data_IF_493664299730
#
_entry.id   IF_493664299730
#
_cell.length_a   1.000
_cell.length_b   1.000
_cell.length_c   1.000
_cell.angle_alpha   90.00
_cell.angle_beta   90.00
_cell.angle_gamma   90.00
#
_symmetry.space_group_name_H-M   'P 1'
#
loop_
_entity.id
_entity.type
_entity.pdbx_description
1 polymer ?
#
# COMPACT_ATOMS: atom_id res chain seq x y z
N UNK A 1 -3.01 11.72 -32.58
CA UNK A 1 -2.16 10.37 -32.49
C UNK A 1 -2.70 9.17 -31.73
N UNK A 2 -4.56 8.76 -31.48
CA UNK A 2 -4.82 8.03 -31.04
C UNK A 2 -4.07 6.88 -30.15
N UNK A 3 -3.42 6.97 -28.81
CA UNK A 3 -2.35 5.72 -28.18
C UNK A 3 -3.86 5.27 -27.81
N UNK A 4 -3.91 3.47 -28.65
CA UNK A 4 -5.07 2.95 -28.30
C UNK A 4 -4.51 2.35 -26.59
N UNK A 5 -5.77 2.58 -25.89
CA UNK A 5 -6.46 2.37 -24.48
C UNK A 5 -6.06 0.54 -24.79
N UNK A 6 -5.54 -0.28 -23.56
CA UNK A 6 -5.89 -1.39 -23.02
C UNK A 6 -7.45 -1.64 -23.32
N UNK A 7 -8.14 -2.38 -24.10
CA UNK A 7 -9.47 -2.38 -24.26
C UNK A 7 -9.88 -2.66 -22.67
N UNK A 8 -11.25 -1.44 -22.58
CA UNK A 8 -12.30 -1.61 -21.62
C UNK A 8 -12.63 -3.02 -21.49
N UNK A 9 -12.74 -3.03 -19.69
CA UNK A 9 -13.42 -3.82 -19.13
C UNK A 9 -15.03 -3.61 -19.59
N UNK A 10 -15.23 -4.06 -20.61
CA UNK A 10 -16.64 -4.60 -21.38
C UNK A 10 -17.58 -5.48 -20.10
N UNK A 11 -18.47 -4.46 -19.32
CA UNK A 11 -19.79 -5.34 -18.98
C UNK A 11 -19.88 -6.69 -19.25
N UNK A 12 -19.74 -7.99 -18.33
CA UNK A 12 -19.91 -9.04 -18.91
C UNK A 12 -21.68 -9.24 -19.49
N UNK A 13 -21.16 -9.24 -20.66
CA UNK A 13 -22.40 -9.80 -22.15
C UNK A 13 -23.12 -10.89 -21.40
N UNK A 14 -24.37 -10.98 -21.28
CA UNK A 14 -25.79 -11.94 -20.63
C UNK A 14 -25.35 -12.85 -21.40
N UNK A 15 -24.58 -14.02 -21.58
CA UNK A 15 -24.90 -15.40 -21.79
C UNK A 15 -23.09 -16.20 -21.62
N UNK A 16 -22.09 -15.82 -20.67
CA UNK A 16 -21.13 -15.89 -20.51
C UNK A 16 -21.36 -17.22 -19.31
N UNK A 17 -21.16 -18.64 -18.97
CA UNK A 17 -21.33 -19.44 -18.18
C UNK A 17 -21.01 -18.97 -17.11
N UNK A 18 -21.66 -19.00 -15.76
CA UNK A 18 -20.88 -18.74 -14.08
C UNK A 18 -19.47 -19.40 -14.54
N UNK A 19 -18.81 -18.32 -14.23
CA UNK A 19 -17.26 -18.93 -13.69
C UNK A 19 -17.44 -19.79 -12.28
N UNK A 20 -16.39 -21.50 -12.45
CA UNK A 20 -16.83 -22.17 -11.31
C UNK A 20 -16.62 -21.39 -10.32
N UNK A 21 -17.31 -21.59 -8.94
CA UNK A 21 -16.89 -21.16 -7.47
C UNK A 21 -15.36 -21.32 -7.07
N UNK A 22 -14.72 -20.42 -6.91
CA UNK A 22 -13.07 -20.43 -6.68
C UNK A 22 -12.75 -20.64 -5.09
N UNK A 23 -12.24 -21.08 -4.88
CA UNK A 23 -11.38 -20.89 -2.84
C UNK A 23 -10.42 -19.95 -2.86
N UNK A 24 -11.13 -18.41 -2.06
CA UNK A 24 -10.01 -18.41 -1.93
C UNK A 24 -9.17 -18.40 -0.67
N UNK A 25 -7.84 -17.98 -0.90
CA UNK A 25 -6.58 -18.45 -0.09
C UNK A 25 -5.45 -17.63 0.38
N UNK A 26 -5.45 -17.41 1.05
CA UNK A 26 -4.07 -16.35 2.30
C UNK A 26 -2.59 -17.36 1.11
N UNK A 27 -1.92 -16.50 1.02
CA UNK A 27 -0.37 -16.64 0.78
C UNK A 27 0.08 -15.94 1.17
N UNK A 28 1.32 -16.39 1.92
CA UNK A 28 2.56 -15.73 1.98
C UNK A 28 3.98 -16.00 1.31
N UNK A 29 4.50 -15.25 0.79
CA UNK A 29 5.84 -15.32 0.47
C UNK A 29 6.78 -15.81 1.38
N UNK A 30 7.05 -15.24 2.19
CA UNK A 30 7.56 -15.96 3.89
C UNK A 30 7.05 -16.61 4.80
N UNK A 31 7.70 -17.31 5.74
CA UNK A 31 7.33 -18.05 6.83
C UNK A 31 6.33 -17.71 7.92
N UNK A 32 5.67 -17.88 7.52
CA UNK A 32 4.37 -17.39 9.16
C UNK A 32 5.26 -17.32 10.20
N UNK A 33 5.52 -16.28 10.95
CA UNK A 33 6.32 -16.54 11.92
C UNK A 33 5.08 -16.62 13.41
N UNK A 34 4.15 -15.94 13.09
CA UNK A 34 3.18 -15.78 14.02
C UNK A 34 1.56 -15.78 13.39
N UNK A 35 1.18 -17.18 13.10
CA UNK A 35 -0.07 -17.32 13.12
C UNK A 35 -1.12 -17.06 13.82
N UNK A 36 -1.36 -17.03 15.19
CA UNK A 36 -2.24 -16.62 16.02
C UNK A 36 -1.76 -15.00 16.50
N UNK A 37 -1.07 -14.27 15.89
CA UNK A 37 -0.52 -12.74 16.14
C UNK A 37 -1.78 -11.93 15.03
N UNK A 38 -2.13 -10.44 15.48
CA UNK A 38 -2.60 -9.79 15.34
C UNK A 38 -3.05 -9.62 13.88
N UNK A 39 -1.48 -9.65 13.13
CA UNK A 39 -1.80 -9.39 11.56
C UNK A 39 -2.30 -10.60 11.36
N UNK A 40 -2.01 -11.73 11.54
CA UNK A 40 -2.23 -12.70 10.52
C UNK A 40 -3.31 -13.17 10.51
N UNK A 41 -4.43 -13.34 11.53
CA UNK A 41 -5.20 -12.96 11.89
C UNK A 41 -6.68 -12.21 11.58
N UNK A 42 -5.88 -10.70 11.35
CA UNK A 42 -6.36 -9.66 10.56
C UNK A 42 -6.65 -9.68 9.14
N UNK A 43 -5.71 -10.09 8.59
CA UNK A 43 -5.34 -10.58 7.16
C UNK A 43 -6.00 -11.90 6.80
N UNK A 44 -6.28 -13.35 7.74
CA UNK A 44 -6.91 -13.73 6.98
C UNK A 44 -8.90 -13.83 7.56
N UNK A 45 -9.12 -13.06 8.53
CA UNK A 45 -10.53 -12.35 8.48
C UNK A 45 -10.76 -11.09 7.54
N UNK A 46 -9.46 -10.44 6.74
CA UNK A 46 -9.92 -9.66 5.41
C UNK A 46 -9.89 -10.89 4.31
N UNK A 47 -9.15 -12.00 4.41
CA UNK A 47 -9.44 -12.91 3.01
C UNK A 47 -10.76 -13.72 3.37
N UNK A 48 -10.96 -14.08 4.36
CA UNK A 48 -12.67 -14.47 4.20
C UNK A 48 -13.97 -13.30 4.00
N UNK A 49 -13.38 -12.26 3.94
CA UNK A 49 -14.42 -10.44 3.36
C UNK A 49 -14.26 -11.22 1.85
N UNK A 50 -13.22 -11.14 1.58
CA UNK A 50 -12.66 -11.02 -0.28
C UNK A 50 -13.94 -12.07 -0.38
N UNK A 51 -13.53 -13.64 0.07
CA UNK A 51 -14.40 -14.80 -0.36
C UNK A 51 -15.90 -14.20 -0.60
N UNK A 52 -16.31 -13.97 0.56
CA UNK A 52 -17.84 -13.62 0.78
C UNK A 52 -17.92 -12.43 -0.32
N UNK A 53 -17.60 -11.64 -0.56
CA UNK A 53 -17.94 -10.20 -1.77
C UNK A 53 -17.97 -11.05 -3.01
N UNK A 54 -17.10 -12.27 -3.17
CA UNK A 54 -16.71 -12.69 -4.44
C UNK A 54 -18.16 -13.68 -4.37
N UNK A 55 -18.66 -14.43 -3.43
CA UNK A 55 -19.57 -15.22 -3.30
C UNK A 55 -18.36 -16.69 -3.51
N UNK A 56 -17.14 -17.21 -3.19
CA UNK A 56 -16.28 -17.45 -2.95
C UNK A 56 -16.21 -18.63 -1.65
N UNK A 57 -15.40 -19.37 -2.01
CA UNK A 57 -15.21 -20.42 -0.52
C UNK A 57 -13.94 -19.71 0.22
N UNK A 58 -14.03 -20.05 1.21
CA UNK A 58 -12.59 -19.32 2.30
C UNK A 58 -12.26 -20.61 2.38
N UNK A 59 -10.66 -21.28 2.27
CA UNK A 59 -9.95 -21.92 1.84
C UNK A 59 -8.51 -22.10 2.93
N UNK A 60 -8.53 -20.57 4.03
CA UNK A 60 -7.91 -20.19 4.92
C UNK A 60 -6.29 -19.89 4.36
N UNK A 61 -5.24 -21.02 5.14
CA UNK A 61 -3.74 -20.21 4.58
C UNK A 61 -3.70 -21.20 3.28
N UNK A 62 -2.90 -21.12 2.60
CA UNK A 62 -2.74 -22.03 0.89
C UNK A 62 -1.53 -22.64 1.55
N UNK A 63 -1.80 -24.09 1.54
CA UNK A 63 -0.48 -25.36 1.26
C UNK A 63 -0.04 -25.68 -0.21
N UNK A 64 1.03 -25.18 -0.62
CA UNK A 64 0.99 -26.25 -1.53
C UNK A 64 1.78 -27.16 -2.04
N UNK A 65 1.82 -28.39 -0.61
CA UNK A 65 0.95 -29.85 -0.82
C UNK A 65 -0.12 -30.17 -1.17
N UNK A 66 -1.41 -29.70 -0.38
CA UNK A 66 -2.40 -30.05 -0.57
C UNK A 66 -3.12 -29.29 -2.12
N UNK A 67 -3.71 -30.59 -2.37
CA UNK A 67 -4.76 -30.53 -3.46
C UNK A 67 -6.05 -30.09 -3.70
N UNK A 68 -6.16 -29.18 -4.10
CA UNK A 68 -7.61 -28.36 -4.56
C UNK A 68 -8.51 -28.52 -5.69
N UNK A 69 -9.58 -28.64 -5.40
CA UNK A 69 -10.61 -29.65 -5.99
C UNK A 69 -10.95 -28.00 -7.03
N UNK A 70 -11.11 -26.87 -6.60
CA UNK A 70 -11.49 -25.74 -7.16
C UNK A 70 -10.53 -24.71 -7.36
N UNK A 71 -10.82 -23.94 -8.55
CA UNK A 71 -9.77 -22.51 -9.00
C UNK A 71 -9.05 -22.11 -7.43
N UNK A 72 -7.94 -21.67 -7.56
CA UNK A 72 -7.43 -20.86 -6.55
C UNK A 72 -8.16 -19.36 -6.80
N UNK A 73 -8.01 -18.08 -5.86
CA UNK A 73 -8.04 -16.83 -5.92
C UNK A 73 -7.59 -16.24 -4.27
N UNK A 74 -5.97 -15.62 -4.98
CA UNK A 74 -5.40 -15.61 -3.87
C UNK A 74 -5.58 -14.45 -2.87
N UNK A 75 -4.89 -14.03 -1.81
CA UNK A 75 -5.01 -13.03 -0.96
C UNK A 75 -3.62 -12.54 -0.42
N UNK A 76 -2.63 -12.75 -1.23
CA UNK A 76 -1.05 -12.32 0.05
C UNK A 76 -1.05 -11.24 0.63
N UNK A 77 -0.57 -12.05 1.40
CA UNK A 77 0.22 -11.12 2.81
C UNK A 77 1.20 -9.80 2.40
N UNK A 78 1.81 -10.16 1.05
CA UNK A 78 3.26 -8.98 0.82
C UNK A 78 2.64 -8.72 -0.88
N UNK A 79 3.44 -8.35 -1.67
CA UNK A 79 3.00 -8.27 -2.94
C UNK A 79 4.07 -9.65 -3.69
N UNK A 80 3.57 -10.06 -4.36
CA UNK A 80 4.28 -11.31 -5.06
C UNK A 80 5.20 -11.00 -5.99
N UNK A 81 6.75 -11.00 -5.49
CA UNK A 81 7.62 -10.32 -6.52
C UNK A 81 8.56 -10.93 -6.84
N UNK A 82 7.90 -11.48 -7.70
CA UNK A 82 8.76 -13.20 -8.54
C UNK A 82 7.70 -13.67 -9.45
N UNK A 83 7.63 -13.14 -10.81
CA UNK A 83 6.79 -13.73 -11.83
C UNK A 83 6.56 -15.20 -12.15
N UNK A 84 8.05 -15.58 -11.89
CA UNK A 84 8.14 -17.49 -12.22
C UNK A 84 7.10 -17.92 -10.65
N UNK A 85 7.48 -17.43 -9.99
CA UNK A 85 6.15 -17.77 -8.54
C UNK A 85 4.63 -17.32 -8.96
N UNK A 86 4.29 -16.46 -9.12
CA UNK A 86 3.31 -15.92 -10.08
C UNK A 86 2.24 -16.91 -10.55
N UNK A 87 2.78 -16.66 -11.69
CA UNK A 87 2.72 -18.24 -12.97
C UNK A 87 2.33 -19.88 -12.30
N UNK A 88 3.30 -20.29 -11.30
CA UNK A 88 3.19 -21.40 -10.72
C UNK A 88 2.29 -21.22 -9.63
N UNK A 89 1.94 -20.27 -9.12
CA UNK A 89 0.61 -20.31 -8.28
C UNK A 89 -0.83 -20.12 -9.44
N UNK A 90 -0.70 -19.96 -10.43
CA UNK A 90 -1.83 -19.69 -11.27
C UNK A 90 -2.28 -18.38 -11.57
N UNK A 91 -1.70 -17.51 -11.19
CA UNK A 91 -2.10 -15.92 -11.31
C UNK A 91 -1.35 -15.55 -12.72
N UNK A 92 -2.40 -15.44 -13.36
CA UNK A 92 -2.10 -14.47 -14.52
C UNK A 92 -2.96 -13.18 -14.94
N UNK A 93 -3.65 -12.96 -14.12
CA UNK A 93 -4.28 -11.41 -14.11
C UNK A 93 -5.04 -10.94 -12.71
N UNK A 94 -5.39 -9.92 -12.88
CA UNK A 94 -6.54 -9.23 -11.77
C UNK A 94 -7.46 -10.01 -11.14
N UNK A 95 -8.10 -10.99 -12.16
CA UNK A 95 -9.09 -11.47 -11.81
C UNK A 95 -8.68 -12.98 -10.78
N UNK A 96 -7.29 -13.24 -10.28
CA UNK A 96 -6.62 -14.30 -9.68
C UNK A 96 -6.23 -13.85 -8.16
N UNK A 97 -6.42 -12.45 -8.17
CA UNK A 97 -5.86 -12.39 -6.51
C UNK A 97 -6.13 -10.87 -6.28
N UNK A 98 -6.04 -10.49 -4.99
CA UNK A 98 -6.65 -9.40 -4.13
C UNK A 98 -5.71 -8.49 -3.82
N UNK A 99 -4.66 -8.01 -4.43
CA UNK A 99 -2.91 -7.63 -4.09
C UNK A 99 -2.63 -6.66 -5.57
N UNK A 100 -1.27 -7.66 -5.56
CA UNK A 100 -0.42 -7.33 -7.09
C UNK A 100 0.83 -8.00 -6.97
N UNK A 101 1.56 -8.04 -7.69
CA UNK A 101 2.70 -8.75 -8.28
C UNK A 101 3.31 -7.70 -9.19
N UNK A 102 4.62 -8.17 -9.34
CA UNK A 102 5.62 -7.25 -9.57
C UNK A 102 6.94 -8.49 -9.97
N UNK A 103 7.46 -7.41 -11.12
CA UNK A 103 8.83 -8.58 -12.00
C UNK A 103 10.22 -8.63 -10.95
N UNK A 104 10.30 -7.39 -9.75
CA UNK A 104 11.18 -7.90 -9.14
C UNK A 104 11.12 -7.80 -7.81
N UNK A 105 11.67 -7.99 -6.56
CA UNK A 105 11.66 -7.31 -5.26
C UNK A 105 11.38 -6.47 -4.70
N UNK A 106 12.25 -5.18 -5.25
CA UNK A 106 12.21 -3.58 -5.10
C UNK A 106 11.61 -3.17 -5.73
N UNK A 107 10.71 -3.63 -6.37
CA UNK A 107 9.57 -2.50 -6.93
C UNK A 107 8.11 -2.83 -6.01
N UNK A 108 8.41 -3.75 -5.32
CA UNK A 108 7.51 -3.93 -4.14
C UNK A 108 7.80 -2.98 -2.96
N UNK A 109 8.63 -2.63 -2.94
CA UNK A 109 9.11 -1.10 -1.88
C UNK A 109 9.56 0.02 -1.86
N UNK A 110 9.62 0.98 -1.56
CA UNK A 110 9.75 2.65 -1.62
C UNK A 110 10.63 2.87 -2.16
N UNK A 111 12.19 2.10 -2.40
CA UNK A 111 12.92 2.28 -3.19
C UNK A 111 12.64 2.85 -4.60
N UNK A 112 11.81 2.26 -4.96
CA UNK A 112 11.65 2.78 -6.63
C UNK A 112 10.93 4.29 -6.36
N UNK A 113 10.80 5.14 -5.37
CA UNK A 113 9.77 6.61 -5.74
C UNK A 113 10.78 7.42 -5.92
N UNK A 114 12.44 6.72 -5.78
CA UNK A 114 13.33 8.35 -6.02
C UNK A 114 14.13 7.99 -7.19
N UNK A 115 14.46 8.51 -7.63
CA UNK A 115 16.09 8.62 -8.52
C UNK A 115 17.34 7.94 -8.10
N UNK A 116 18.29 7.23 -8.71
CA UNK A 116 19.14 7.47 -7.89
C UNK A 116 19.99 8.91 -8.44
N UNK A 117 21.13 9.17 -7.59
CA UNK A 117 21.49 10.49 -7.30
C UNK A 117 22.88 10.50 -9.17
N UNK A 118 23.05 8.92 -9.64
CA UNK A 118 23.53 9.35 -10.64
C UNK A 118 23.52 8.28 -11.54
N UNK A 119 23.59 7.95 -12.93
CA UNK A 119 22.72 6.94 -13.40
C UNK A 119 24.23 5.80 -13.64
N UNK A 120 25.24 6.31 -13.14
CA UNK A 120 26.66 5.14 -12.71
C UNK A 120 26.42 4.19 -11.57
N UNK A 121 25.31 5.13 -10.32
CA UNK A 121 25.28 4.39 -8.67
C UNK A 121 25.06 2.98 -9.09
N UNK A 122 24.93 2.25 -8.24
CA UNK A 122 24.54 0.68 -7.81
C UNK A 122 23.09 0.87 -7.68
N UNK A 123 22.49 0.04 -8.50
CA UNK A 123 21.46 -0.26 -8.59
C UNK A 123 20.96 -1.81 -8.68
N UNK A 124 19.68 -2.69 -8.03
CA UNK A 124 19.30 -3.76 -8.62
C UNK A 124 19.07 -4.18 -9.93
N UNK A 125 18.96 -5.59 -10.44
CA UNK A 125 18.59 -6.07 -11.64
C UNK A 125 17.17 -5.47 -11.65
N UNK A 126 17.15 -4.97 -13.15
CA UNK A 126 15.78 -4.38 -13.77
C UNK A 126 15.19 -3.16 -12.87
N UNK A 127 16.29 -2.30 -12.44
CA UNK A 127 16.08 -1.15 -12.16
C UNK A 127 15.49 -0.29 -13.10
N UNK A 128 14.73 0.73 -13.14
CA UNK A 128 13.58 1.37 -14.26
C UNK A 128 14.11 2.94 -14.09
N UNK A 129 15.41 3.41 -14.49
CA UNK A 129 15.53 4.74 -14.32
C UNK A 129 14.40 5.92 -15.03
N UNK A 130 13.52 5.38 -16.34
CA UNK A 130 12.51 6.37 -17.12
C UNK A 130 11.49 6.03 -15.53
N UNK A 131 11.37 5.41 -14.57
CA UNK A 131 10.20 5.30 -13.11
C UNK A 131 10.36 6.78 -12.50
N UNK A 132 12.02 7.36 -12.25
CA UNK A 132 12.24 8.10 -11.40
C UNK A 132 11.70 8.90 -12.05
N UNK A 133 12.02 9.15 -13.32
CA UNK A 133 11.79 10.67 -14.04
C UNK A 133 10.48 11.11 -14.63
N UNK A 134 9.46 10.05 -14.34
CA UNK A 134 7.89 9.88 -14.86
C UNK A 134 7.81 10.72 -13.17
N UNK A 135 7.80 9.96 -12.27
CA UNK A 135 7.19 10.21 -10.71
C UNK A 135 8.23 11.39 -10.24
N UNK A 136 8.99 12.08 -10.76
CA UNK A 136 9.46 13.29 -10.08
C UNK A 136 8.69 14.40 -9.80
N UNK A 137 7.91 15.27 -10.49
CA UNK A 137 6.93 15.94 -10.19
C UNK A 137 5.64 15.16 -9.24
N UNK A 138 5.36 14.50 -8.87
CA UNK A 138 4.40 13.82 -7.88
C UNK A 138 5.15 12.93 -6.76
N UNK A 139 6.34 12.82 -6.73
CA UNK A 139 7.30 12.60 -5.09
C UNK A 139 7.55 13.87 -4.63
N UNK A 140 8.43 13.66 -3.48
CA UNK A 140 8.79 14.16 -2.59
C UNK A 140 10.60 14.44 -3.10
N UNK A 141 10.92 15.81 -3.68
CA UNK A 141 12.42 15.96 -3.41
C UNK A 141 13.38 14.37 -2.95
N UNK A 142 14.20 13.77 -3.60
CA UNK A 142 14.76 12.55 -2.93
C UNK A 142 15.79 11.97 -3.68
N UNK A 143 16.66 10.69 -3.72
CA UNK A 143 17.15 9.92 -4.07
C UNK A 143 17.06 8.55 -3.40
N UNK A 144 17.10 7.46 -4.16
CA UNK A 144 17.18 6.23 -4.02
C UNK A 144 18.78 6.00 -4.41
N UNK A 145 19.22 4.79 -2.89
CA UNK A 145 20.59 4.43 -2.83
C UNK A 145 20.71 3.15 -2.49
N UNK A 146 21.40 1.77 -3.10
CA UNK A 146 22.18 0.77 -3.16
C UNK A 146 23.77 0.62 -2.06
N UNK A 147 24.42 1.71 -2.28
CA UNK A 147 25.60 1.34 -1.87
C UNK A 147 25.54 2.92 -0.55
N UNK A 148 26.48 2.70 0.02
CA UNK A 148 26.61 3.80 0.99
C UNK A 148 27.24 4.98 0.72
N UNK A 149 28.08 4.84 -0.03
CA UNK A 149 29.10 6.25 -0.61
C UNK A 149 27.94 6.78 -1.86
N UNK A 150 26.92 6.16 -2.30
CA UNK A 150 25.86 6.82 -2.63
C UNK A 150 24.87 7.68 -2.48
N UNK A 151 24.79 6.59 -1.10
CA UNK A 151 23.90 7.17 -0.15
C UNK A 151 24.13 8.80 0.97
N UNK A 152 25.36 8.34 0.69
CA UNK A 152 26.14 9.51 1.73
C UNK A 152 26.10 10.95 0.86
N UNK A 153 26.61 10.35 -0.56
CA UNK A 153 26.78 12.18 -1.56
C UNK A 153 25.41 12.22 -2.12
N UNK A 154 24.24 11.32 -1.63
CA UNK A 154 22.87 11.82 -2.01
C UNK A 154 22.68 13.05 -1.19
N UNK A 155 22.57 12.72 0.30
CA UNK A 155 22.45 13.16 1.41
C UNK A 155 22.80 13.93 1.87
N UNK A 156 24.34 14.09 1.41
CA UNK A 156 25.11 15.34 1.68
C UNK A 156 24.40 16.46 0.70
N UNK A 157 24.14 16.14 -0.59
CA UNK A 157 23.74 17.11 -1.63
C UNK A 157 22.13 17.55 -1.09
N UNK A 158 21.44 16.74 -0.51
CA UNK A 158 19.95 17.19 0.36
C UNK A 158 20.25 17.95 1.21
N UNK A 159 21.62 17.57 2.07
CA UNK A 159 20.90 18.55 3.27
C UNK A 159 21.44 19.83 2.90
N UNK A 160 21.90 20.86 1.66
CA UNK A 160 21.89 21.90 1.17
C UNK A 160 20.53 22.99 1.09
N UNK A 161 19.12 21.92 1.32
CA UNK A 161 18.11 22.50 1.06
C UNK A 161 17.26 22.04 2.42
N UNK A 162 17.76 21.48 3.70
CA UNK A 162 16.78 21.13 4.66
C UNK A 162 17.30 19.95 5.29
N UNK A 163 16.93 19.24 6.44
CA UNK A 163 16.77 18.24 6.93
C UNK A 163 16.17 17.14 6.00
N UNK A 164 17.07 16.00 5.98
CA UNK A 164 16.74 14.54 5.22
C UNK A 164 16.31 13.55 5.88
N UNK A 165 14.98 13.16 5.79
CA UNK A 165 14.86 11.99 5.90
C UNK A 165 14.83 10.39 5.37
N UNK A 166 15.67 9.61 6.25
CA UNK A 166 16.21 8.27 5.74
C UNK A 166 15.45 7.06 5.92
N UNK A 167 15.07 6.56 5.25
CA UNK A 167 13.96 5.15 5.03
C UNK A 167 14.39 4.11 4.59
N UNK A 168 14.75 2.97 5.59
CA UNK A 168 14.85 1.97 4.68
C UNK A 168 13.82 1.16 4.02
N UNK A 169 14.27 0.69 2.71
CA UNK A 169 13.29 0.30 1.66
C UNK A 169 11.95 -0.98 2.65
N UNK A 170 12.47 -1.75 3.27
CA UNK A 170 11.30 -2.70 4.33
C UNK A 170 10.80 -2.21 5.36
N UNK A 171 10.78 -1.08 5.95
CA UNK A 171 10.27 -0.73 7.05
C UNK A 171 8.73 -0.38 6.61
N UNK A 172 7.84 -0.92 7.79
CA UNK A 172 6.09 -0.86 7.46
C UNK A 172 5.81 0.09 8.73
N UNK A 173 4.94 0.90 8.57
CA UNK A 173 4.32 1.35 9.43
C UNK A 173 4.79 2.79 10.14
N UNK A 174 6.09 3.23 9.74
CA UNK A 174 6.98 4.30 10.01
C UNK A 174 7.97 4.10 10.89
N UNK A 175 8.26 2.37 10.75
CA UNK A 175 9.54 1.98 11.37
C UNK A 175 11.01 2.12 10.34
N UNK A 176 12.18 2.25 10.91
CA UNK A 176 12.94 2.01 10.54
C UNK A 176 13.03 3.31 9.65
N UNK A 177 12.48 4.57 10.05
CA UNK A 177 12.86 5.97 9.56
C UNK A 177 13.62 6.86 10.74
N UNK A 178 15.01 8.10 9.58
CA UNK A 178 15.47 8.56 10.82
C UNK A 178 15.36 9.82 10.19
N UNK A 179 15.99 11.31 10.84
CA UNK A 179 15.71 12.36 10.35
C UNK A 179 17.15 12.67 10.42
N UNK A 180 18.21 12.91 9.12
CA UNK A 180 19.25 13.75 9.67
C UNK A 180 19.25 15.01 9.55
N UNK A 181 19.58 15.68 10.51
CA UNK A 181 20.17 17.45 10.10
C UNK A 181 21.20 18.02 9.90
N UNK A 182 22.06 17.32 9.91
CA UNK A 182 23.12 17.74 9.05
C UNK A 182 24.16 16.37 8.94
N UNK A 183 25.65 16.93 8.40
CA UNK A 183 26.47 15.74 7.62
C UNK A 183 26.97 15.06 9.07
N UNK A 184 27.03 14.79 10.08
CA UNK A 184 27.44 14.57 11.45
C UNK A 184 26.33 13.05 11.41
N UNK A 185 25.27 13.68 11.80
CA UNK A 185 24.02 12.81 12.07
C UNK A 185 23.63 12.03 11.13
N UNK A 186 23.84 12.66 9.63
CA UNK A 186 23.91 11.54 8.21
C UNK A 186 24.82 10.39 8.60
N UNK A 187 25.40 10.72 8.75
CA UNK A 187 27.22 9.73 9.03
C UNK A 187 26.69 8.87 10.06
N UNK A 188 26.20 9.11 11.18
CA UNK A 188 26.21 8.03 12.32
C UNK A 188 25.01 6.94 11.56
N UNK A 189 23.88 8.08 11.43
CA UNK A 189 22.46 7.03 10.89
C UNK A 189 23.50 6.27 9.61
N UNK A 190 24.01 6.69 8.62
CA UNK A 190 23.96 5.59 7.73
C UNK A 190 25.07 4.67 8.00
N UNK A 191 25.70 4.55 8.22
CA UNK A 191 26.81 4.33 9.73
C UNK A 191 26.36 2.89 10.53
N UNK A 192 25.19 3.01 10.82
CA UNK A 192 24.59 2.01 11.33
C UNK A 192 23.65 1.32 10.74
N UNK A 193 23.43 1.57 9.52
CA UNK A 193 23.10 0.66 8.54
C UNK A 193 24.01 -0.48 7.90
N UNK A 194 23.58 -1.87 7.83
CA UNK A 194 24.47 -3.09 7.42
C UNK A 194 24.50 -2.85 5.99
N UNK A 195 25.46 -2.98 5.64
CA UNK A 195 26.33 -3.12 4.28
C UNK A 195 25.26 -3.98 3.07
N UNK A 196 25.12 -5.43 4.29
CA UNK A 196 24.12 -5.80 3.47
C UNK A 196 22.73 -5.61 2.92
N UNK A 197 22.33 -5.52 3.93
CA UNK A 197 20.94 -4.82 3.50
C UNK A 197 20.85 -3.62 2.87
N UNK A 198 21.11 -2.73 2.90
CA UNK A 198 21.90 -1.70 1.97
C UNK A 198 22.20 -2.16 0.46
N UNK A 199 22.78 -3.00 0.60
CA UNK A 199 22.77 -3.51 -1.23
C UNK A 199 21.68 -4.45 -1.64
N UNK A 200 20.87 -4.89 -0.64
CA UNK A 200 19.78 -5.84 -0.91
C UNK A 200 18.54 -5.13 -1.58
N UNK A 201 18.33 -4.28 -0.10
CA UNK A 201 16.94 -3.27 -0.12
C UNK A 201 17.23 -2.12 -0.76
N UNK A 202 18.11 -1.52 -0.58
CA UNK A 202 18.60 -0.10 -0.70
C UNK A 202 17.69 0.77 0.37
N UNK A 203 18.17 2.18 0.19
CA UNK A 203 17.46 3.35 1.46
C UNK A 203 16.93 4.33 0.53
N UNK A 204 16.06 5.47 0.79
CA UNK A 204 15.47 6.55 0.47
C UNK A 204 15.88 7.45 1.35
N UNK A 205 16.36 8.67 0.68
CA UNK A 205 16.82 9.75 1.56
C UNK A 205 15.67 10.79 0.81
N UNK A 206 14.91 11.46 1.71
CA UNK A 206 13.99 12.58 1.17
C UNK A 206 13.62 13.43 1.87
N UNK A 207 13.43 14.59 1.50
CA UNK A 207 13.06 15.80 2.44
C UNK A 207 12.33 15.72 3.38
N UNK A 208 12.87 16.25 4.63
CA UNK A 208 11.74 15.94 5.80
C UNK A 208 11.17 17.01 5.61
N UNK A 209 9.80 16.19 6.23
CA UNK A 209 8.83 17.62 6.42
C UNK A 209 8.20 17.33 7.66
N UNK A 210 7.60 18.67 8.24
CA UNK A 210 6.80 19.12 9.18
C UNK A 210 5.04 18.79 9.20
N UNK A 211 4.97 19.42 9.99
CA UNK A 211 3.42 19.17 10.06
C UNK A 211 2.59 18.35 9.14
N UNK A 212 3.45 16.51 9.59
CA UNK A 212 2.81 16.22 7.73
C UNK A 212 1.58 15.53 8.08
N UNK A 213 0.74 15.87 7.54
CA UNK A 213 -0.65 14.64 7.05
C UNK A 213 -0.25 13.70 5.50
N UNK A 214 -0.16 12.55 6.06
CA UNK A 214 -0.76 11.47 5.19
C UNK A 214 -1.87 10.93 5.05
N UNK A 215 -1.52 10.97 3.36
CA UNK A 215 -3.16 10.41 2.77
C UNK A 215 -2.66 9.47 2.40
N UNK A 216 -4.15 8.15 3.03
CA UNK A 216 -3.98 7.26 1.86
C UNK A 216 -4.94 7.44 0.55
N UNK A 217 -4.34 7.18 -1.12
CA UNK A 217 -5.06 7.24 -1.71
C UNK A 217 -4.64 6.00 -2.61
N UNK A 218 -6.14 4.93 -3.05
CA UNK A 218 -6.22 4.01 -3.35
C UNK A 218 -7.37 3.78 -4.27
N UNK A 219 -7.37 2.34 -4.76
CA UNK A 219 -8.16 1.69 -5.62
C UNK A 219 -8.32 0.18 -5.73
N UNK A 220 -9.58 -0.33 -5.34
CA UNK A 220 -9.48 -2.40 -5.18
C UNK A 220 -10.41 -2.39 -6.29
N UNK A 221 -10.19 -3.19 -7.40
CA UNK A 221 -10.93 -3.92 -8.34
C UNK A 221 -11.17 -5.56 -8.21
N UNK A 222 -12.38 -6.01 -7.55
CA UNK A 222 -12.83 -7.28 -7.06
C UNK A 222 -14.11 -7.77 -7.38
N UNK A 223 -14.23 -8.85 -8.32
CA UNK A 223 -16.00 -9.35 -8.82
C UNK A 223 -16.79 -8.53 -9.41
N UNK A 224 -16.05 -7.68 -10.31
CA UNK A 224 -16.37 -6.65 -10.81
C UNK A 224 -16.79 -5.26 -10.33
N UNK A 225 -16.39 -5.45 -9.18
CA UNK A 225 -16.68 -3.89 -7.81
C UNK A 225 -15.11 -3.02 -8.52
N UNK A 226 -15.70 -1.90 -8.83
CA UNK A 226 -14.37 -1.15 -8.76
C UNK A 226 -14.51 0.03 -7.82
N UNK A 227 -13.60 0.30 -6.78
CA UNK A 227 -13.61 1.28 -5.60
C UNK A 227 -12.11 2.32 -5.66
N UNK A 228 -12.72 3.46 -5.58
CA UNK A 228 -11.43 4.10 -5.46
C UNK A 228 -11.65 5.53 -4.33
N UNK A 229 -10.21 5.23 -3.41
CA UNK A 229 -10.52 6.11 -1.98
C UNK A 229 -9.28 7.15 -2.02
N UNK A 230 -9.97 7.88 -0.91
CA UNK A 230 -9.12 9.31 -0.20
C UNK A 230 -9.18 9.07 0.88
N UNK A 231 -8.14 9.32 1.88
CA UNK A 231 -8.08 9.13 2.92
C UNK A 231 -7.05 9.57 3.91
N UNK A 232 -7.28 9.86 5.47
CA UNK A 232 -6.31 10.05 6.30
C UNK A 232 -5.78 8.98 7.47
N UNK A 233 -4.27 9.19 7.21
CA UNK A 233 -3.91 8.18 8.35
C UNK A 233 -3.69 8.74 9.93
N UNK A 234 -4.52 8.37 10.55
CA UNK A 234 -3.81 8.35 12.18
C UNK A 234 -3.01 7.34 12.65
N UNK A 235 -2.39 8.48 13.54
CA UNK A 235 -1.47 7.79 14.41
C UNK A 235 -2.11 7.73 15.72
N UNK A 236 -1.68 6.57 16.57
CA UNK A 236 -1.96 6.32 17.72
C UNK A 236 -0.62 5.59 18.93
N UNK A 237 -0.65 5.62 20.41
CA UNK A 237 0.51 4.93 20.81
C UNK A 237 0.03 3.62 21.27
N UNK A 238 1.12 2.94 20.73
CA UNK A 238 1.11 0.95 21.09
C UNK A 238 1.33 1.28 23.09
N UNK A 239 1.22 -0.07 22.99
CA UNK A 239 1.45 -0.45 24.70
C UNK A 239 2.76 -0.50 25.55
N UNK A 240 3.82 0.08 24.57
CA UNK A 240 5.40 0.72 24.77
C UNK A 240 5.59 2.85 24.60
N UNK A 241 4.19 2.80 24.54
CA UNK A 241 3.92 4.73 24.69
C UNK A 241 4.61 5.16 22.90
N UNK A 242 5.14 4.66 21.71
CA UNK A 242 5.91 4.77 20.37
C UNK A 242 4.14 4.91 19.77
N UNK A 243 4.62 6.18 19.09
CA UNK A 243 3.82 6.47 17.91
C UNK A 243 3.82 5.54 16.87
N UNK A 244 2.56 4.85 16.60
CA UNK A 244 2.46 3.75 15.44
C UNK A 244 1.03 4.22 14.73
N UNK A 245 1.09 3.62 13.81
CA UNK A 245 -0.32 3.42 12.87
C UNK A 245 -1.32 3.16 13.73
N UNK A 246 -2.52 4.02 13.54
CA UNK A 246 -3.52 3.85 14.70
C UNK A 246 -5.18 3.51 13.75
N UNK A 247 -5.03 3.72 12.16
CA UNK A 247 -6.00 3.41 11.54
C UNK A 247 -6.14 4.50 10.21
N UNK A 248 -7.11 4.47 9.53
CA UNK A 248 -6.99 5.12 8.36
C UNK A 248 -9.21 5.60 8.58
N UNK A 249 -9.67 7.16 7.61
CA UNK A 249 -10.36 7.03 7.40
C UNK A 249 -10.25 7.27 6.25
N UNK A 250 -11.60 6.90 5.68
CA UNK A 250 -11.08 7.04 4.02
C UNK A 250 -12.53 7.23 3.63
N UNK A 251 -12.62 8.32 2.69
CA UNK A 251 -13.85 8.61 1.86
C UNK A 251 -13.97 7.43 0.57
N UNK A 252 -15.15 6.84 0.35
CA UNK A 252 -14.97 5.58 -0.60
C UNK A 252 -16.07 5.75 -1.98
N UNK A 253 -15.28 6.30 -3.16
CA UNK A 253 -16.07 6.48 -4.39
C UNK A 253 -16.62 4.89 -5.03
N UNK A 254 -17.29 4.88 -5.27
CA UNK A 254 -17.70 3.68 -6.23
C UNK A 254 -17.41 3.89 -7.53
N UNK A 255 -16.21 3.18 -8.41
CA UNK A 255 -15.66 3.76 -9.62
C UNK A 255 -13.97 3.84 -9.28
N UNK A 256 -13.91 4.05 -10.78
CA UNK A 256 -12.19 4.36 -10.80
C UNK A 256 -11.48 5.70 -10.09
N UNK A 257 -10.73 6.04 -9.95
CA UNK A 257 -10.01 7.70 -9.75
C UNK A 257 -10.54 8.80 -10.24
N UNK A 258 -11.06 8.37 -11.32
CA UNK A 258 -11.36 9.47 -11.94
C UNK A 258 -13.43 9.89 -11.36
N UNK A 259 -13.76 8.64 -11.08
CA UNK A 259 -15.17 8.78 -10.08
C UNK A 259 -14.91 9.57 -8.90
N UNK A 260 -13.57 9.01 -8.06
CA UNK A 260 -13.16 9.47 -7.10
C UNK A 260 -12.93 11.56 -6.89
N UNK A 261 -12.13 11.64 -8.22
CA UNK A 261 -11.54 12.89 -8.66
C UNK A 261 -12.81 13.89 -8.58
N UNK A 262 -13.94 13.23 -9.45
CA UNK A 262 -15.50 14.08 -9.59
C UNK A 262 -16.06 14.26 -8.24
N UNK A 263 -15.50 14.28 -7.32
CA UNK A 263 -16.16 14.69 -5.94
C UNK A 263 -15.97 15.73 -5.42
N UNK A 264 -16.42 16.47 -4.90
CA UNK A 264 -15.63 18.04 -4.39
C UNK A 264 -15.35 17.19 -3.13
N UNK A 265 -13.81 18.10 -3.79
CA UNK A 265 -12.81 17.68 -2.95
C UNK A 265 -11.91 19.39 -2.56
N UNK A 266 -11.64 19.57 -1.24
CA UNK A 266 -10.49 20.54 -1.00
C UNK A 266 -8.97 20.21 -1.99
N UNK A 267 -8.01 21.39 -2.54
CA UNK A 267 -7.68 21.50 -3.46
C UNK A 267 -6.23 20.31 -3.18
N UNK A 268 -5.78 20.40 -1.88
CA UNK A 268 -5.17 19.58 -1.67
C UNK A 268 -5.28 17.84 -1.64
N UNK A 269 -6.62 17.48 -1.40
CA UNK A 269 -7.01 15.97 -1.65
C UNK A 269 -7.02 15.53 -2.46
N UNK A 270 -7.49 16.55 -3.95
CA UNK A 270 -7.21 16.46 -5.27
C UNK A 270 -6.07 16.02 -5.72
N UNK A 271 -5.01 17.18 -5.19
CA UNK A 271 -3.60 16.81 -5.90
C UNK A 271 -2.85 15.71 -5.36
N UNK A 272 -3.03 15.12 -4.02
CA UNK A 272 -2.90 13.91 -3.44
C UNK A 272 -3.60 12.65 -4.17
N UNK A 273 -4.36 12.79 -4.69
CA UNK A 273 -5.62 11.82 -5.44
C UNK A 273 -4.50 12.05 -7.18
N UNK A 274 -4.49 13.17 -7.65
CA UNK A 274 -3.90 13.21 -8.61
C UNK A 274 -2.59 12.56 -9.06
N UNK A 275 -1.65 13.20 -7.91
CA UNK A 275 -0.39 12.22 -7.64
C UNK A 275 -0.41 10.80 -7.92
N UNK A 276 -1.25 10.37 -6.51
CA UNK A 276 -0.96 8.97 -6.70
C UNK A 276 -1.39 8.05 -8.44
N UNK A 277 -2.33 8.78 -9.07
CA UNK A 277 -2.76 8.40 -10.36
C UNK A 277 -1.50 8.64 -11.40
N UNK A 278 -0.70 9.55 -10.98
CA UNK A 278 0.22 9.69 -12.16
C UNK A 278 1.47 8.36 -11.77
N UNK A 279 1.25 8.46 -10.16
CA UNK A 279 2.43 7.53 -9.93
C UNK A 279 2.08 6.32 -10.23
N UNK A 280 0.90 6.04 -10.30
CA UNK A 280 0.40 4.78 -10.61
C UNK A 280 0.29 4.17 -12.35
N UNK A 281 0.15 4.88 -13.15
CA UNK A 281 0.15 5.30 -14.22
C UNK A 281 1.89 4.73 -14.85
N UNK A 282 2.61 5.64 -13.96
CA UNK A 282 3.73 5.31 -14.23
C UNK A 282 4.79 3.93 -13.74
N UNK A 283 4.14 3.39 -12.90
CA UNK A 283 4.37 2.49 -12.62
C UNK A 283 3.59 0.99 -13.34
N UNK A 284 2.62 1.71 -13.79
CA UNK A 284 1.85 0.03 -15.01
C UNK A 284 3.07 0.32 -16.33
N UNK A 285 3.18 1.40 -17.00
CA UNK A 285 4.28 1.58 -18.16
C UNK A 285 5.56 0.97 -18.43
N UNK A 286 6.07 1.58 -16.86
CA UNK A 286 7.53 1.16 -16.60
C UNK A 286 7.75 0.03 -15.88
N UNK A 287 7.69 -1.09 -15.13
CA UNK A 287 7.28 -2.14 -14.64
C UNK A 287 6.88 -3.31 -15.54
N UNK A 288 7.04 -3.65 -16.60
CA UNK A 288 6.01 -4.75 -17.14
C UNK A 288 5.68 -6.46 -16.63
N UNK A 289 4.39 -6.39 -16.89
CA UNK A 289 4.45 -7.55 -15.92
C UNK A 289 3.24 -7.16 -14.67
N UNK A 290 3.30 -5.43 -13.94
CA UNK A 290 2.66 -5.49 -12.83
C UNK A 290 1.08 -5.32 -12.98
N UNK A 291 0.79 -6.50 -11.80
CA UNK A 291 -0.58 -6.44 -11.59
C UNK A 291 -1.05 -6.18 -10.03
N UNK A 292 -2.13 -5.49 -10.67
CA UNK A 292 -2.46 -4.89 -9.01
C UNK A 292 -4.00 -4.73 -9.23
N UNK A 293 -4.49 -5.93 -8.49
CA UNK A 293 -6.05 -5.36 -8.22
C UNK A 293 -6.31 -4.94 -7.27
N UNK A 294 -5.56 -4.18 -6.39
CA UNK A 294 -5.94 -3.26 -5.22
C UNK A 294 -4.29 -2.80 -4.93
N UNK A 295 -4.49 -1.33 -5.00
CA UNK A 295 -3.55 -0.62 -4.81
C UNK A 295 -3.13 0.44 -3.89
N UNK A 296 -2.68 0.86 -3.11
CA UNK A 296 -2.91 2.02 -1.93
C UNK A 296 -1.27 3.04 -2.15
N UNK A 297 -1.19 4.46 -2.14
CA UNK A 297 -0.60 5.32 -2.06
C UNK A 297 -0.47 6.26 -1.18
N UNK A 298 0.68 6.18 -0.29
CA UNK A 298 0.86 6.96 1.00
C UNK A 298 1.26 8.36 0.36
N UNK A 299 0.67 9.95 0.62
CA UNK A 299 1.19 10.93 0.08
C UNK A 299 1.07 11.71 1.22
N UNK A 300 2.27 12.43 1.41
CA UNK A 300 2.74 13.20 2.86
C UNK A 300 2.48 14.39 2.00
N UNK A 301 1.71 15.29 3.03
CA UNK A 301 1.82 17.00 2.58
C UNK A 301 2.06 17.57 3.85
N UNK A 302 2.74 18.60 4.23
CA UNK A 302 3.52 19.16 4.95
C UNK A 302 4.49 20.54 4.33
N UNK A 303 5.23 21.10 5.35
CA UNK A 303 5.88 22.02 5.05
C UNK A 303 7.46 21.96 5.22
N UNK A 304 8.26 21.85 4.52
CA UNK A 304 9.74 21.60 4.67
C UNK A 304 10.73 22.66 5.25
N UNK A 305 11.80 22.47 5.77
CA UNK A 305 12.23 23.85 6.46
C UNK A 305 13.09 24.98 5.78
N UNK A 306 12.42 25.08 4.88
CA UNK A 306 11.96 26.72 4.11
C UNK A 306 10.81 27.19 4.63
N UNK A 307 9.75 26.62 4.99
CA UNK A 307 8.47 27.27 5.03
C UNK A 307 7.86 26.62 3.62
N UNK A 308 8.13 25.72 2.88
CA UNK A 308 7.38 25.73 1.76
C UNK A 308 6.57 24.44 1.85
N UNK A 309 5.14 24.76 1.56
CA UNK A 309 4.29 23.65 1.86
C UNK A 309 4.43 21.96 0.12
N UNK A 310 4.59 21.06 0.58
CA UNK A 310 5.12 20.35 -0.58
C UNK A 310 4.36 18.89 0.34
N UNK A 311 3.58 18.16 -1.51
CA UNK A 311 3.45 17.29 -1.02
C UNK A 311 3.70 16.48 -2.79
N UNK A 312 3.71 14.96 -1.92
CA UNK A 312 4.61 13.95 -2.66
C UNK A 312 3.82 12.20 -2.21
N UNK A 313 3.71 11.70 -3.70
CA UNK A 313 3.83 10.18 -3.16
C UNK A 313 4.85 9.61 -2.42
N UNK A 314 4.70 8.90 -1.37
CA UNK A 314 6.12 8.34 -0.15
C UNK A 314 6.24 6.68 -1.11
N UNK A 315 5.17 6.40 -1.22
CA UNK A 315 5.59 4.73 -1.25
C UNK A 315 4.11 4.31 -1.98
N UNK A 316 4.68 3.12 -2.75
CA UNK A 316 3.04 2.08 -3.13
C UNK A 316 3.37 0.73 -1.91
N UNK A 317 1.64 0.93 -1.83
CA UNK A 317 1.38 -0.87 -1.67
C UNK A 317 0.33 -1.40 -2.75
N UNK A 318 0.80 -2.39 -2.92
CA UNK A 318 -0.02 -3.48 -4.02
C UNK A 318 -0.35 -4.83 -3.08
N UNK A 319 -1.03 -4.61 -1.62
CA UNK A 319 -0.70 -5.76 -0.55
C UNK A 319 -2.38 -5.80 -0.16
N UNK A 320 -2.85 -6.29 0.48
CA UNK A 320 -3.43 -6.25 1.90
C UNK A 320 -2.93 -5.32 3.07
N UNK A 321 -3.10 -4.36 3.51
CA UNK A 321 -2.84 -3.37 4.54
C UNK A 321 -3.42 -2.86 5.37
N UNK A 322 -3.10 -1.79 6.47
CA UNK A 322 -3.68 -1.13 7.30
C UNK A 322 -5.47 -0.55 6.99
N UNK A 323 -5.85 0.01 5.57
CA UNK A 323 -6.74 0.25 5.34
C UNK A 323 -7.93 -0.56 4.41
N UNK A 324 -7.27 -1.94 4.58
CA UNK A 324 -7.91 -3.04 3.87
C UNK A 324 -9.53 -3.49 4.49
N UNK A 325 -9.41 -3.08 5.64
CA UNK A 325 -10.72 -2.89 6.07
C UNK A 325 -12.20 -2.23 5.95
N UNK A 326 -11.04 -1.06 5.73
CA UNK A 326 -12.28 0.37 5.27
C UNK A 326 -12.87 -0.30 3.94
N UNK A 327 -12.18 -0.50 3.61
CA UNK A 327 -11.95 -1.13 1.46
C UNK A 327 -13.30 -1.94 1.44
N UNK A 328 -12.95 -2.89 2.04
CA UNK A 328 -13.96 -4.13 2.16
C UNK A 328 -15.49 -3.92 3.12
N UNK A 329 -15.51 -2.93 3.26
CA UNK A 329 -16.42 -2.70 4.51
C UNK A 329 -16.84 -1.73 3.25
N UNK A 330 -16.60 -0.84 2.70
CA UNK A 330 -17.32 -0.07 1.57
C UNK A 330 -18.04 -0.65 0.51
N UNK A 331 -17.24 -1.91 0.15
CA UNK A 331 -17.44 -2.72 -1.15
C UNK A 331 -18.74 -3.25 -0.78
N UNK A 332 -18.82 -3.83 0.51
CA UNK A 332 -19.71 -4.97 0.90
C UNK A 332 -21.21 -3.83 1.11
N UNK A 333 -21.21 -2.56 1.32
CA UNK A 333 -21.81 -1.24 1.79
C UNK A 333 -22.33 -0.94 0.38
N UNK A 334 -21.69 -1.44 -0.47
CA UNK A 334 -22.20 -0.99 -2.50
C UNK A 334 -22.43 -2.32 -2.55
N UNK A 335 -22.41 -3.28 -2.32
CA UNK A 335 -23.12 -4.60 -3.02
C UNK A 335 -24.46 -4.33 -2.14
N UNK A 336 -24.42 -4.53 -1.07
CA UNK A 336 -26.16 -4.29 -0.55
C UNK A 336 -26.91 -3.29 -0.60
N UNK A 337 -26.43 -2.20 -1.32
CA UNK A 337 -27.15 -1.35 -1.73
C UNK A 337 -26.61 -0.56 -2.78
N UNK A 338 -27.07 -0.81 -3.92
CA UNK A 338 -26.45 -0.42 -5.74
C UNK A 338 -26.92 0.89 -6.04
N UNK A 339 -27.27 1.97 -5.02
CA UNK A 339 -27.67 3.34 -4.68
C UNK A 339 -26.90 4.01 -4.70
N UNK A 340 -25.92 3.44 -3.36
CA UNK A 340 -24.78 4.26 -3.14
C UNK A 340 -23.51 4.45 -4.06
N UNK A 341 -23.07 5.73 -4.05
CA UNK A 341 -21.73 6.33 -4.48
C UNK A 341 -20.87 6.35 -3.88
N UNK A 342 -21.29 6.62 -2.74
CA UNK A 342 -20.03 7.18 -2.06
C UNK A 342 -19.89 6.73 -0.62
N UNK A 343 -19.00 5.92 0.13
CA UNK A 343 -19.05 5.31 1.70
C UNK A 343 -18.11 6.08 1.94
N UNK A 344 -18.36 6.67 3.75
CA UNK A 344 -16.95 6.67 4.45
C UNK A 344 -16.67 5.68 5.62
N UNK A 345 -15.70 5.25 5.78
CA UNK A 345 -15.34 3.88 6.33
C UNK A 345 -14.16 4.18 7.14
N UNK A 346 -13.87 3.40 8.22
CA UNK A 346 -12.39 3.35 8.87
C UNK A 346 -12.02 2.19 9.55
N UNK A 347 -10.76 2.25 9.53
CA UNK A 347 -10.38 1.14 10.11
C UNK A 347 -9.63 1.89 11.27
N UNK A 348 -9.39 0.93 12.78
CA UNK A 348 -8.93 1.26 13.47
C UNK A 348 -7.75 -0.18 14.19
N UNK A 349 -6.75 0.44 14.77
CA UNK A 349 -5.88 -0.23 15.68
C UNK A 349 -6.06 0.41 16.61
N UNK A 350 -6.53 -0.16 18.11
CA UNK A 350 -6.63 0.32 19.71
C UNK A 350 -5.86 -0.46 20.55
N UNK A 351 -4.49 -0.09 21.31
CA UNK A 351 -4.14 -0.81 22.13
C UNK A 351 -4.71 -0.33 23.56
N UNK A 352 -4.08 -0.99 24.51
CA UNK A 352 -3.93 -1.16 25.62
C UNK A 352 -5.41 -1.78 26.30
N UNK A 353 -5.89 -2.44 25.44
CA UNK A 353 -7.10 -3.20 26.24
C UNK A 353 -8.54 -2.72 26.04
N UNK A 354 -8.59 -1.61 25.00
CA UNK A 354 -9.60 -1.01 23.95
C UNK A 354 -10.67 -1.99 23.66
N UNK A 355 -12.02 -1.65 23.63
CA UNK A 355 -13.25 -2.03 23.61
C UNK A 355 -13.51 -1.99 22.18
N UNK A 356 -13.73 -2.70 21.58
CA UNK A 356 -14.46 -1.66 20.12
C UNK A 356 -15.63 -1.40 20.32
N UNK A 357 -16.38 0.00 19.64
CA UNK A 357 -17.86 -0.09 19.30
C UNK A 357 -18.80 -1.27 18.97
N UNK A 358 -20.01 -0.85 19.21
CA UNK A 358 -20.95 -2.44 19.64
C UNK A 358 -21.13 -2.53 17.79
N UNK A 359 -20.87 -1.35 17.24
CA UNK A 359 -21.18 -1.58 15.45
C UNK A 359 -19.81 -2.07 14.84
N UNK A 360 -19.22 -2.00 15.66
CA UNK A 360 -17.69 -2.37 14.93
C UNK A 360 -17.61 -3.43 14.55
N UNK A 361 -16.96 -3.82 13.00
CA UNK A 361 -16.71 -5.41 12.87
C UNK A 361 -15.51 -5.31 12.94
N UNK A 362 -15.05 -6.26 13.89
CA UNK A 362 -14.20 -6.81 14.58
C UNK A 362 -13.12 -7.81 13.79
N UNK A 363 -11.91 -7.25 13.54
CA UNK A 363 -11.14 -7.84 12.90
C UNK A 363 -10.19 -9.23 13.78
N UNK A 364 -9.83 -8.49 15.11
CA UNK A 364 -8.94 -8.52 15.80
C UNK A 364 -8.98 -8.39 17.44
N UNK A 365 -9.14 -9.08 18.15
CA UNK A 365 -9.30 -8.37 19.51
C UNK A 365 -8.33 -9.34 20.62
N UNK A 366 -7.47 -9.07 21.15
CA UNK A 366 -6.81 -10.11 22.00
C UNK A 366 -5.50 -9.54 22.64
N UNK A 367 -4.66 -9.89 23.43
CA UNK A 367 -3.62 -10.03 23.76
C UNK A 367 -2.60 -10.72 22.52
N UNK A 368 -1.81 -10.15 22.04
CA UNK A 368 -0.50 -10.57 20.99
C UNK A 368 1.03 -10.71 21.65
N UNK A 369 1.14 -11.99 20.96
CA UNK A 369 2.38 -12.07 21.96
C UNK A 369 3.82 -10.93 21.99
N UNK A 370 4.02 -9.77 20.94
CA UNK A 370 4.55 -9.40 20.49
C UNK A 370 4.17 -7.97 21.30
N UNK A 371 3.03 -7.16 20.71
CA UNK A 371 2.63 -5.96 21.08
C UNK A 371 1.35 -5.57 21.95
N UNK A 372 1.29 -6.94 22.74
CA UNK A 372 0.28 -7.13 24.04
C UNK A 372 -1.02 -6.65 23.52
N UNK A 373 -1.88 -5.78 24.21
CA UNK A 373 -3.15 -5.51 24.04
C UNK A 373 -3.67 -4.95 23.10
N UNK A 374 -4.70 -5.54 21.50
CA UNK A 374 -4.89 -4.70 20.58
C UNK A 374 -6.15 -5.24 20.21
N UNK A 375 -7.08 -4.48 19.89
CA UNK A 375 -8.21 -4.53 18.97
C UNK A 375 -8.13 -3.84 17.59
N UNK A 376 -8.35 -4.46 16.50
CA UNK A 376 -8.45 -4.08 15.15
C UNK A 376 -9.62 -4.26 14.58
N UNK A 377 -10.55 -2.94 14.15
CA UNK A 377 -11.89 -3.14 13.91
C UNK A 377 -12.55 -1.87 12.42
N UNK A 378 -13.24 -2.09 12.71
CA UNK A 378 -13.63 -1.58 11.23
C UNK A 378 -15.13 -0.87 11.16
N UNK A 379 -15.48 0.11 10.76
CA UNK A 379 -16.88 0.94 10.67
C UNK A 379 -16.97 1.53 9.59
N UNK A 380 -18.27 1.35 9.29
CA UNK A 380 -19.12 2.48 8.00
C UNK A 380 -19.49 3.64 9.29
N UNK A 381 -18.86 4.99 8.55
CA UNK A 381 -19.23 6.02 9.93
C UNK A 381 -20.72 6.92 8.95
N UNK A 382 -21.19 7.36 10.11
CA UNK A 382 -22.58 8.17 9.60
C UNK A 382 -22.28 9.36 8.49
N UNK A 383 -23.29 8.98 7.75
CA UNK A 383 -22.86 10.74 6.85
C UNK A 383 -21.80 10.92 6.43
N UNK A 384 -22.07 10.62 4.91
CA UNK A 384 -20.62 10.91 3.75
C UNK A 384 -21.82 12.19 2.70
N UNK A 385 -22.26 12.95 3.83
CA UNK A 385 -22.34 14.29 3.00
C UNK A 385 -20.98 14.96 2.27
N UNK A 386 -20.50 15.33 1.19
CA UNK A 386 -19.04 16.03 0.78
C UNK A 386 -19.23 17.49 1.23
#
# INVERSE_FOLDING_TARGET
MNVDQPEAWQAAAAGTPPEPARLVVVHSCRPNSNPEGHESRSQNRAAAKVAALLGYGYGGEYDARASYDRPLYFVPRETVSDMAQAARLGIHGERDLFGGVVPYPHVATKVITHPLLRPDCAAPPGWAPAFGEQVRDVVLPGYSAFSHDDAHAAGLQMLAGGAVRIKLAGGIGGTGQTVAADAQSLDAQLGALARTELQRGGVVLERNLNEVVTRSVGQVRIGGHVASYCGIQHLTRNNAGEEVYGGSELLVARGDFEALLGLPHADEVKMAVAQACAYHRAALACFPGLLASRCNYDVAQGVDDSGAWRSGVLEQSWRIGGATGAELAALAAFQADPSLMVVRAATTEAYGGAVPPPDADVYYQGVDRYVGPIAKYTRILPDAHP
#
